data_IF_849215509621
#
_entry.id   IF_849215509621
#
_cell.length_a   1.000
_cell.length_b   1.000
_cell.length_c   1.000
_cell.angle_alpha   90.00
_cell.angle_beta   90.00
_cell.angle_gamma   90.00
#
_symmetry.space_group_name_H-M   'P 1'
#
loop_
_entity.id
_entity.type
_entity.pdbx_description
1 polymer ?
#
# COMPACT_ATOMS: atom_id res chain seq x y z
N UNK A 1 -15.63 -7.05 10.31
CA UNK A 1 -14.08 -6.41 10.70
C UNK A 1 -12.97 -7.80 10.33
N UNK A 2 -13.12 -9.16 10.96
CA UNK A 2 -12.11 -9.84 10.78
C UNK A 2 -12.19 -10.78 9.85
N UNK A 3 -13.41 -10.62 8.62
CA UNK A 3 -13.43 -10.85 7.12
C UNK A 3 -11.72 -10.19 6.44
N UNK A 4 -11.73 -8.82 6.79
CA UNK A 4 -10.53 -8.21 6.31
C UNK A 4 -8.97 -8.38 6.37
N UNK A 5 -8.76 -9.05 7.68
CA UNK A 5 -7.37 -9.72 8.08
C UNK A 5 -7.41 -10.98 7.79
N UNK A 6 -6.59 -11.02 6.95
CA UNK A 6 -5.85 -12.56 6.67
C UNK A 6 -5.67 -13.07 7.68
N UNK A 7 -4.55 -12.33 8.61
CA UNK A 7 -4.04 -13.23 9.79
C UNK A 7 -5.06 -13.35 10.87
N UNK A 8 -6.08 -12.23 10.85
CA UNK A 8 -7.14 -12.73 11.75
C UNK A 8 -8.32 -13.99 11.59
N UNK A 9 -8.36 -13.91 10.12
CA UNK A 9 -9.58 -14.95 10.08
C UNK A 9 -9.01 -16.35 9.50
N UNK A 10 -7.59 -16.41 9.00
CA UNK A 10 -7.06 -17.44 8.33
C UNK A 10 -5.85 -18.00 9.42
N UNK A 11 -4.89 -17.29 9.95
CA UNK A 11 -3.85 -17.55 10.39
C UNK A 11 -2.85 -17.59 9.79
N UNK A 12 -2.88 -16.38 9.03
CA UNK A 12 -1.78 -16.14 7.85
C UNK A 12 -0.74 -15.29 8.36
N UNK A 13 0.60 -15.83 8.59
CA UNK A 13 1.74 -14.86 8.29
C UNK A 13 2.10 -14.50 6.99
N UNK A 14 3.08 -13.78 7.16
CA UNK A 14 3.71 -12.74 6.07
C UNK A 14 4.80 -12.52 6.16
N UNK A 15 5.41 -12.76 5.33
CA UNK A 15 7.63 -12.30 5.62
C UNK A 15 7.49 -10.82 5.22
N UNK A 16 6.66 -9.98 4.35
CA UNK A 16 6.91 -9.06 3.81
C UNK A 16 5.62 -7.84 3.94
N UNK A 17 6.02 -6.73 4.29
CA UNK A 17 4.95 -5.86 4.69
C UNK A 17 4.03 -5.42 3.07
N UNK A 18 4.63 -5.92 2.07
CA UNK A 18 3.86 -5.61 0.43
C UNK A 18 3.52 -7.03 0.17
N UNK A 19 3.38 -8.15 0.53
CA UNK A 19 2.47 -9.10 0.91
C UNK A 19 1.39 -8.96 1.97
N UNK A 20 1.47 -7.90 3.01
CA UNK A 20 0.47 -7.94 3.69
C UNK A 20 -0.48 -6.64 3.02
N UNK A 21 -0.30 -5.67 2.16
CA UNK A 21 -0.67 -4.46 1.66
C UNK A 21 -1.60 -5.33 0.62
N UNK A 22 -1.40 -6.38 -0.13
CA UNK A 22 -1.59 -7.23 -1.67
C UNK A 22 -2.69 -7.94 -0.93
N UNK A 23 -2.61 -8.87 0.20
CA UNK A 23 -3.44 -9.35 1.32
C UNK A 23 -4.70 -8.84 1.13
N UNK A 24 -4.40 -7.76 2.48
CA UNK A 24 -5.54 -6.55 2.33
C UNK A 24 -6.34 -6.36 1.35
N UNK A 25 -5.18 -5.68 0.28
CA UNK A 25 -6.49 -5.21 -0.78
C UNK A 25 -7.37 -6.21 -1.47
N UNK A 26 -7.13 -7.20 -1.82
CA UNK A 26 -7.70 -8.64 -2.30
C UNK A 26 -8.48 -8.91 -1.63
N UNK A 27 -8.50 -9.01 -0.14
CA UNK A 27 -9.40 -9.23 0.94
C UNK A 27 -11.05 -7.58 1.12
N UNK A 28 -9.99 -6.69 0.95
CA UNK A 28 -11.29 -5.27 0.75
C UNK A 28 -11.66 -5.64 -0.37
N UNK A 29 -11.30 -5.71 -1.79
CA UNK A 29 -12.40 -5.93 -3.16
C UNK A 29 -13.13 -6.90 -3.33
N UNK A 30 -13.03 -7.94 -2.17
CA UNK A 30 -13.98 -9.13 -2.41
C UNK A 30 -14.58 -9.38 -1.01
N UNK A 31 -14.34 -8.90 -0.16
CA UNK A 31 -15.51 -9.07 1.36
C UNK A 31 -16.83 -7.58 1.43
N UNK A 32 -16.59 -6.96 1.70
CA UNK A 32 -16.67 -5.52 2.20
C UNK A 32 -18.17 -4.58 1.41
N UNK A 33 -19.18 -4.85 1.89
CA UNK A 33 -20.13 -4.06 1.06
C UNK A 33 -19.72 -2.92 -0.11
N UNK A 34 -18.54 -2.34 0.59
CA UNK A 34 -17.59 -1.47 -0.42
C UNK A 34 -16.58 -1.69 -0.80
N UNK A 35 -16.35 -1.98 -2.35
CA UNK A 35 -15.34 -2.55 -3.18
C UNK A 35 -14.90 -1.97 -4.11
N UNK A 36 -14.14 -0.66 -3.72
CA UNK A 36 -13.47 0.36 -4.73
C UNK A 36 -12.29 0.83 -4.26
N UNK A 37 -11.53 1.07 -5.63
CA UNK A 37 -10.22 1.11 -5.53
C UNK A 37 -9.81 2.43 -4.62
N UNK A 38 -10.34 3.97 -4.70
CA UNK A 38 -9.81 4.32 -3.98
C UNK A 38 -9.96 4.34 -2.81
N UNK A 39 -11.13 4.23 -2.07
CA UNK A 39 -11.38 4.00 -0.45
C UNK A 39 -10.16 2.93 -0.04
N UNK A 40 -10.23 1.96 -0.96
CA UNK A 40 -8.90 0.84 -0.29
C UNK A 40 -7.47 1.43 -0.28
N UNK A 41 -7.09 2.69 -1.41
CA UNK A 41 -5.81 3.52 -0.98
C UNK A 41 -6.00 4.48 -0.31
N UNK A 42 -7.20 5.10 0.56
CA UNK A 42 -7.23 6.15 1.27
C UNK A 42 -7.07 5.39 2.43
N UNK A 43 -7.40 4.32 2.98
CA UNK A 43 -7.69 3.50 4.05
C UNK A 43 -6.12 3.12 4.19
N UNK A 44 -5.30 2.19 2.91
CA UNK A 44 -3.66 2.14 3.56
C UNK A 44 -3.10 3.28 3.48
N UNK A 45 -3.10 4.07 3.29
CA UNK A 45 -2.61 5.33 3.67
C UNK A 45 -2.73 5.97 4.77
N UNK A 46 -4.02 5.92 5.03
CA UNK A 46 -4.10 6.07 6.69
C UNK A 46 -3.39 5.55 7.84
N UNK A 47 -3.23 3.92 7.21
CA UNK A 47 -2.89 3.18 7.93
C UNK A 47 -1.01 3.49 7.88
N UNK A 48 -0.37 3.93 7.36
CA UNK A 48 0.83 4.07 7.26
C UNK A 48 1.07 5.44 7.91
N UNK A 49 0.04 6.64 7.89
CA UNK A 49 0.36 7.66 8.96
C UNK A 49 -0.19 7.54 10.00
N UNK A 50 -0.66 6.20 10.50
CA UNK A 50 -0.74 5.48 12.09
C UNK A 50 0.46 5.40 12.61
N UNK A 51 1.01 4.58 11.59
CA UNK A 51 2.74 4.20 12.15
C UNK A 51 3.67 5.25 12.29
N UNK A 52 3.14 6.15 11.61
CA UNK A 52 4.53 7.05 11.46
C UNK A 52 4.03 8.19 12.50
N UNK A 53 2.67 7.78 13.49
CA UNK A 53 2.15 9.25 14.24
C UNK A 53 2.83 8.29 15.28
N UNK A 54 3.75 6.79 15.72
CA UNK A 54 4.52 6.38 16.73
C UNK A 54 3.44 5.58 17.49
N UNK A 55 3.79 4.63 18.13
CA UNK A 55 3.27 3.70 19.02
C UNK A 55 2.26 3.66 19.90
N UNK A 56 1.88 5.17 20.70
CA UNK A 56 0.72 5.12 20.80
C UNK A 56 -0.84 5.46 20.08
N UNK A 57 -0.36 5.83 18.89
CA UNK A 57 -1.56 5.60 18.20
C UNK A 57 -1.78 4.68 18.14
N UNK A 58 -0.89 3.36 17.15
CA UNK A 58 -1.15 2.36 17.14
C UNK A 58 -1.99 1.23 18.29
N UNK A 59 -1.12 1.36 19.67
CA UNK A 59 -2.06 0.86 20.62
C UNK A 59 -3.23 1.37 20.72
N UNK A 60 -3.63 2.46 20.75
CA UNK A 60 -5.29 3.07 20.76
C UNK A 60 -6.19 2.51 19.73
N UNK A 61 -5.42 1.95 18.56
CA UNK A 61 -6.14 1.63 17.31
C UNK A 61 -6.16 -0.12 17.56
N UNK A 62 -5.53 -0.22 17.86
CA UNK A 62 -5.44 -2.08 18.75
C UNK A 62 -6.48 -2.24 19.88
N UNK A 63 -6.27 -1.12 21.20
CA UNK A 63 -6.84 -1.58 22.06
C UNK A 63 -8.82 -1.33 21.61
N UNK A 64 -8.93 0.04 20.25
CA UNK A 64 -10.22 -0.41 19.71
C UNK A 64 -10.74 -1.50 18.93
N UNK A 65 -10.13 -2.44 18.33
CA UNK A 65 -9.88 -3.41 17.61
C UNK A 65 -10.24 -4.59 19.05
N UNK A 66 -9.74 -4.90 19.71
CA UNK A 66 -9.86 -5.52 21.33
C UNK A 66 -11.29 -5.06 21.80
N UNK A 67 -12.20 -4.00 22.00
CA UNK A 67 -13.57 -3.70 22.33
C UNK A 67 -13.81 -4.38 21.33
N UNK A 68 -14.16 -4.22 20.10
CA UNK A 68 -15.11 -4.04 19.19
C UNK A 68 -15.09 -5.53 19.34
N UNK A 69 -14.38 -6.30 19.37
CA UNK A 69 -13.88 -8.37 18.84
C UNK A 69 -14.97 -8.54 19.99
N UNK A 70 -14.67 -7.87 21.76
CA UNK A 70 -15.16 -8.09 22.59
C UNK A 70 -16.72 -8.05 22.51
N UNK A 71 -17.54 -7.10 21.89
CA UNK A 71 -18.42 -6.75 22.06
C UNK A 71 -19.64 -7.53 20.75
N UNK A 72 -18.35 -8.20 20.06
CA UNK A 72 -18.92 -8.91 19.02
C UNK A 72 -20.23 -10.09 19.13
N UNK A 73 -20.94 -10.27 18.39
CA UNK A 73 -21.99 -11.33 18.34
C UNK A 73 -21.39 -12.37 18.16
N UNK A 74 -20.36 -12.90 16.97
CA UNK A 74 -20.22 -14.39 16.74
C UNK A 74 -18.79 -15.22 17.44
N UNK A 75 -18.48 -14.52 18.31
CA UNK A 75 -17.54 -15.51 19.17
C UNK A 75 -15.97 -14.91 18.91
N UNK A 76 -16.14 -13.73 18.47
CA UNK A 76 -14.62 -13.29 18.40
C UNK A 76 -14.04 -12.77 19.11
N UNK A 77 -14.46 -12.39 20.08
CA UNK A 77 -13.28 -12.67 21.11
C UNK A 77 -12.49 -13.22 22.05
N UNK A 78 -12.78 -14.75 21.23
CA UNK A 78 -11.79 -15.53 21.36
C UNK A 78 -10.87 -15.20 20.78
N UNK A 79 -9.93 -14.32 19.38
CA UNK A 79 -9.12 -13.99 19.34
C UNK A 79 -8.74 -12.59 19.88
N UNK A 80 -9.08 -11.87 20.60
CA UNK A 80 -8.57 -10.82 21.73
C UNK A 80 -7.57 -12.33 22.62
N UNK A 81 -8.05 -13.56 22.80
CA UNK A 81 -7.20 -14.58 24.05
C UNK A 81 -6.00 -14.89 23.23
N UNK A 82 -6.28 -14.99 21.49
CA UNK A 82 -5.11 -15.91 21.07
C UNK A 82 -4.33 -15.13 20.49
N UNK A 83 -4.42 -13.68 19.69
CA UNK A 83 -3.68 -12.95 19.20
C UNK A 83 -3.66 -11.61 19.73
N UNK A 84 -4.82 -11.09 19.60
CA UNK A 84 -4.96 -9.19 19.91
C UNK A 84 -3.84 -8.40 21.27
N UNK A 85 -4.52 -9.90 22.44
CA UNK A 85 -3.92 -9.23 23.75
C UNK A 85 -2.40 -9.33 23.52
N UNK A 86 -1.57 -10.96 23.18
CA UNK A 86 -0.50 -10.25 22.90
C UNK A 86 0.63 -9.23 22.40
N UNK A 87 -0.73 -9.22 20.78
CA UNK A 87 -0.02 -8.22 19.79
C UNK A 87 -0.02 -6.02 21.06
N UNK A 88 -0.95 -6.97 22.04
CA UNK A 88 -0.72 -5.14 22.65
C UNK A 88 0.33 -4.95 23.34
N UNK A 89 0.95 -6.39 23.96
CA UNK A 89 2.15 -6.40 24.81
C UNK A 89 3.15 -6.16 24.21
N UNK A 90 3.25 -6.90 23.09
CA UNK A 90 4.54 -6.52 22.12
C UNK A 90 4.78 -5.46 21.87
N UNK A 91 3.48 -4.92 21.00
CA UNK A 91 3.54 -3.47 20.43
C UNK A 91 4.10 -2.30 21.80
N UNK A 92 3.99 -2.92 22.79
CA UNK A 92 4.17 -1.88 24.05
C UNK A 92 6.05 -1.88 23.93
N UNK A 93 6.48 -2.74 23.84
CA UNK A 93 8.06 -3.33 23.82
C UNK A 93 9.08 -2.99 22.23
N UNK A 94 8.06 -2.97 21.18
CA UNK A 94 8.82 -2.16 20.73
C UNK A 94 9.40 -0.89 20.39
N UNK A 95 11.14 -0.91 20.36
CA UNK A 95 11.54 0.13 19.53
C UNK A 95 10.83 0.92 18.64
N UNK A 96 10.42 2.78 19.11
CA UNK A 96 10.18 3.59 18.08
C UNK A 96 11.06 3.55 16.70
N UNK A 97 12.16 3.37 16.63
CA UNK A 97 12.88 3.63 15.27
C UNK A 97 12.60 2.28 15.05
N UNK A 98 12.48 1.02 14.89
CA UNK A 98 12.14 0.25 14.48
C UNK A 98 10.41 -0.01 13.38
N UNK A 99 9.90 0.99 14.17
CA UNK A 99 8.47 0.98 13.90
C UNK A 99 8.65 2.15 12.72
N UNK A 100 9.30 3.53 13.17
CA UNK A 100 9.47 4.43 11.58
C UNK A 100 9.92 3.11 10.17
N UNK A 101 10.88 2.43 10.77
CA UNK A 101 11.72 1.55 9.49
C UNK A 101 10.18 0.65 9.27
N UNK A 102 9.60 0.20 9.87
CA UNK A 102 8.46 -0.31 9.13
C UNK A 102 7.67 0.22 8.39
N UNK A 103 7.40 1.86 9.07
CA UNK A 103 6.20 2.30 8.36
C UNK A 103 7.05 3.19 7.43
N UNK A 104 7.77 3.16 6.98
CA UNK A 104 8.76 3.66 5.96
C UNK A 104 8.33 2.54 4.52
N UNK A 105 8.66 1.28 5.27
CA UNK A 105 8.62 -0.07 4.18
C UNK A 105 7.00 -0.46 3.83
N UNK A 106 6.58 0.14 4.41
CA UNK A 106 4.68 -0.32 4.25
C UNK A 106 4.04 0.90 3.55
N UNK A 107 4.77 2.01 3.87
CA UNK A 107 4.20 3.37 2.82
C UNK A 107 4.75 3.19 1.18
N UNK A 108 6.16 2.63 1.26
CA UNK A 108 6.65 1.89 -0.58
C UNK A 108 6.17 0.64 -0.58
N UNK A 109 5.40 0.31 0.06
CA UNK A 109 5.24 -0.75 -0.40
C UNK A 109 3.55 -0.76 -1.11
N UNK A 110 2.68 0.21 0.06
CA UNK A 110 1.77 0.99 -0.47
C UNK A 110 1.40 2.10 -1.81
N UNK A 111 2.54 2.54 -2.09
CA UNK A 111 2.98 3.36 -3.16
C UNK A 111 3.08 1.95 -4.29
N UNK A 112 3.81 1.66 -4.16
CA UNK A 112 4.00 0.66 -5.18
C UNK A 112 2.84 -0.59 -5.65
N UNK A 113 1.80 0.03 -5.15
CA UNK A 113 0.39 -1.19 -5.33
C UNK A 113 -0.35 -0.54 -6.45
N UNK A 114 -0.25 -1.59 -7.42
CA UNK A 114 -0.98 -1.48 -8.42
C UNK A 114 -2.34 -2.21 -8.54
N UNK A 115 -3.52 -1.88 -9.27
CA UNK A 115 -4.64 -2.62 -9.75
C UNK A 115 -4.15 -4.18 -10.65
N UNK A 116 -2.70 -3.92 -11.21
CA UNK A 116 -2.47 -5.13 -11.73
C UNK A 116 -1.78 -6.17 -10.49
N UNK A 117 -0.73 -5.62 -9.62
CA UNK A 117 0.04 -6.28 -8.72
C UNK A 117 -1.18 -7.19 -8.15
N UNK A 118 -2.45 -6.31 -7.47
CA UNK A 118 -2.91 -7.29 -7.03
C UNK A 118 -4.24 -8.82 -7.45
N UNK A 119 -3.63 -9.15 -8.77
CA UNK A 119 -4.27 -10.27 -8.85
C UNK A 119 -5.54 -10.73 -9.90
N UNK A 120 -6.20 -9.47 -9.42
CA UNK A 120 -7.52 -9.92 -9.13
C UNK A 120 -8.18 -9.65 -11.32
N UNK A 121 -6.83 -9.33 -11.91
CA UNK A 121 -7.05 -8.81 -13.34
C UNK A 121 -8.45 -7.51 -13.40
N UNK A 122 -8.14 -6.21 -12.30
CA UNK A 122 -8.57 -5.39 -12.61
C UNK A 122 -8.82 -4.37 -13.59
N UNK A 123 -7.57 -4.13 -14.58
CA UNK A 123 -7.54 -3.54 -15.03
C UNK A 123 -8.45 -3.88 -16.63
N UNK A 124 -7.99 -5.02 -16.53
CA UNK A 124 -9.19 -5.80 -17.62
C UNK A 124 -10.54 -5.85 -17.51
N UNK A 125 -11.19 -5.93 -16.39
CA UNK A 125 -12.62 -6.12 -16.09
C UNK A 125 -12.87 -4.43 -16.02
N UNK A 126 -12.26 -3.84 -15.74
CA UNK A 126 -12.79 -1.89 -15.66
C UNK A 126 -13.10 -1.90 -17.69
N UNK A 127 -11.54 -2.48 -18.10
CA UNK A 127 -11.52 -2.31 -19.77
C UNK A 127 -13.13 -2.63 -20.48
N UNK A 128 -13.62 -3.93 -19.97
CA UNK A 128 -14.39 -4.82 -20.94
C UNK A 128 -15.51 -4.07 -20.20
N UNK A 129 -16.13 -3.46 -18.76
CA UNK A 129 -16.89 -2.81 -18.82
C UNK A 129 -17.42 -1.30 -19.16
N UNK A 130 -16.15 -0.87 -19.51
CA UNK A 130 -16.40 0.64 -20.21
C UNK A 130 -16.78 0.75 -21.43
N UNK A 131 -16.17 -0.53 -22.25
CA UNK A 131 -16.41 -0.64 -23.33
C UNK A 131 -17.63 -1.17 -23.28
N UNK A 132 -18.08 -2.08 -22.66
CA UNK A 132 -20.15 -2.11 -22.49
C UNK A 132 -20.72 -0.93 -22.42
N UNK A 133 -20.54 -0.63 -21.66
CA UNK A 133 -20.80 1.02 -21.00
C UNK A 133 -21.14 2.50 -21.86
N UNK A 134 -20.12 2.29 -23.30
CA UNK A 134 -19.96 2.95 -23.77
C UNK A 134 -18.95 4.32 -23.54
N UNK A 135 -18.58 3.71 -22.35
CA UNK A 135 -17.56 5.19 -21.23
C UNK A 135 -16.50 5.06 -21.74
N UNK A 136 -15.48 6.03 -22.63
CA UNK A 136 -14.01 6.51 -22.33
C UNK A 136 -13.14 6.14 -21.63
N UNK A 137 -11.84 5.43 -21.24
CA UNK A 137 -11.48 5.00 -20.42
C UNK A 137 -11.05 6.59 -19.92
N UNK A 138 -10.60 6.63 -18.42
CA UNK A 138 -10.07 7.82 -17.77
C UNK A 138 -8.92 6.96 -17.47
N UNK A 139 -7.64 7.98 -18.65
CA UNK A 139 -6.60 7.95 -18.36
C UNK A 139 -5.56 8.22 -17.18
N UNK A 140 -5.54 7.47 -15.93
CA UNK A 140 -4.70 8.13 -14.54
C UNK A 140 -4.50 6.84 -14.08
N UNK A 141 -3.25 6.45 -14.91
CA UNK A 141 -1.58 6.69 -14.03
C UNK A 141 -0.55 6.58 -15.13
N UNK A 142 -0.33 7.71 -15.67
CA UNK A 142 1.07 7.44 -15.96
C UNK A 142 2.03 8.28 -14.87
N UNK A 143 3.07 7.42 -14.64
CA UNK A 143 4.31 7.78 -13.73
C UNK A 143 4.96 8.89 -14.83
N UNK A 144 4.85 10.27 -14.17
CA UNK A 144 5.90 11.44 -15.07
C UNK A 144 7.67 10.87 -14.41
N UNK A 145 8.40 10.35 -15.62
CA UNK A 145 9.40 10.32 -15.84
C UNK A 145 10.04 11.08 -16.34
N UNK A 146 11.05 11.71 -15.50
CA UNK A 146 11.43 12.47 -15.51
C UNK A 146 12.67 12.86 -16.77
N UNK A 147 12.83 13.23 -18.09
CA UNK A 147 14.14 12.68 -19.16
C UNK A 147 15.11 14.20 -18.73
N UNK A 148 16.23 13.73 -18.03
CA UNK A 148 17.15 14.46 -17.95
C UNK A 148 17.64 14.30 -19.34
N UNK A 149 17.60 14.96 -20.08
CA UNK A 149 19.06 15.48 -21.43
C UNK A 149 19.86 15.49 -20.65
N UNK A 150 20.94 15.08 -21.47
CA UNK A 150 22.76 15.72 -20.68
C UNK A 150 23.24 15.53 -22.58
N UNK A 151 24.06 15.63 -23.22
CA UNK A 151 25.36 15.23 -24.36
C UNK A 151 24.59 15.87 -25.72
N UNK A 152 25.41 16.81 -26.28
CA UNK A 152 26.48 16.62 -26.69
C UNK A 152 27.20 18.38 -27.60
N UNK A 153 28.03 18.72 -27.34
CA UNK A 153 29.74 19.16 -27.57
C UNK A 153 29.55 19.53 -29.22
N UNK A 154 30.21 20.54 -29.18
CA UNK A 154 31.05 20.82 -30.04
C UNK A 154 32.57 21.91 -29.77
N UNK A 155 33.53 20.64 -29.68
CA UNK A 155 35.17 21.53 -30.06
C UNK A 155 35.45 21.15 -31.34
N UNK A 156 36.10 21.50 -32.37
CA UNK A 156 37.13 21.23 -32.71
C UNK A 156 37.98 22.22 -33.86
N UNK A 157 39.05 22.71 -33.22
CA UNK A 157 39.78 23.59 -33.89
C UNK A 157 40.88 22.97 -35.22
N UNK A 158 40.74 23.59 -36.07
CA UNK A 158 41.93 23.34 -37.01
C UNK A 158 42.42 24.57 -37.96
N UNK A 159 43.65 24.96 -37.98
CA UNK A 159 44.19 25.91 -38.35
C UNK A 159 45.02 25.60 -39.55
N UNK A 160 45.00 26.43 -40.07
CA UNK A 160 46.96 27.44 -41.01
C UNK A 160 46.31 26.44 -42.67
N UNK A 161 46.84 27.39 -43.58
CA UNK A 161 47.64 28.36 -44.07
C UNK A 161 47.93 29.27 -45.37
N UNK A 162 48.56 30.21 -45.67
CA UNK A 162 49.06 31.16 -46.23
C UNK A 162 48.49 31.05 -48.03
N UNK A 163 48.42 31.90 -48.70
CA UNK A 163 49.56 33.37 -49.29
C UNK A 163 49.18 34.00 -50.32
N UNK A 164 49.21 35.62 -50.72
CA UNK A 164 49.12 36.30 -51.58
C UNK A 164 48.17 36.97 -52.74
N UNK A 165 47.51 37.62 -52.42
CA UNK A 165 48.09 38.77 -53.40
C UNK A 165 47.64 40.31 -52.95
#
# INVERSE_FOLDING_TARGET
MVKLSATLHWLVDFSSPAEVVVSSARRCLSYPYLRCWPILRCTLGDVALLFLRGRRCVLKSLLQVHRILAQGREGYYLLNKIFVTDMIVWMQKVPEDLLVQFAAEYERAVKGLSKASVGLGLPDLERRVAAAMGAVPDEADEPESNSEEEGDEEEEEDDEEEESR
#
